data_IF_466656971707
#
_entry.id   IF_466656971707
#
_cell.length_a   1.000
_cell.length_b   1.000
_cell.length_c   1.000
_cell.angle_alpha   90.00
_cell.angle_beta   90.00
_cell.angle_gamma   90.00
#
_symmetry.space_group_name_H-M   'P 1'
#
loop_
_entity.id
_entity.type
_entity.pdbx_description
1 polymer ?
#
# COMPACT_ATOMS: atom_id res chain seq x y z
N UNK A 1 0.43 -17.80 -2.43
CA UNK A 1 0.65 -16.70 -0.61
C UNK A 1 2.17 -16.67 -1.19
N UNK A 2 2.49 -15.66 -1.57
CA UNK A 2 3.99 -15.34 -1.79
C UNK A 2 4.24 -14.95 -0.22
N UNK A 3 6.00 -15.77 -0.03
CA UNK A 3 6.82 -15.66 1.42
C UNK A 3 7.18 -14.22 1.31
N UNK A 4 7.32 -13.39 0.78
CA UNK A 4 8.09 -12.05 0.52
C UNK A 4 7.31 -11.29 1.13
N UNK A 5 8.04 -10.55 2.34
CA UNK A 5 7.21 -9.54 2.99
C UNK A 5 8.07 -8.29 2.76
N UNK A 6 7.79 -6.88 2.74
CA UNK A 6 8.00 -5.72 2.53
C UNK A 6 8.71 -5.11 3.77
N UNK A 7 9.42 -4.00 3.75
CA UNK A 7 9.62 -3.29 4.61
C UNK A 7 9.23 -1.74 4.94
N UNK A 8 9.13 -0.98 5.96
CA UNK A 8 8.22 0.65 5.87
C UNK A 8 9.37 0.78 4.93
N UNK A 9 10.47 1.43 4.88
CA UNK A 9 11.26 2.10 4.01
C UNK A 9 10.83 1.55 2.39
N UNK A 10 10.75 0.34 2.37
CA UNK A 10 10.67 -0.38 0.77
C UNK A 10 8.99 -0.01 0.18
N UNK A 11 7.92 0.09 1.30
CA UNK A 11 6.61 0.51 1.21
C UNK A 11 6.80 1.98 0.21
N UNK A 12 7.74 2.91 1.61
CA UNK A 12 7.75 4.22 1.69
C UNK A 12 8.04 4.37 -0.36
N UNK A 13 9.53 3.64 -0.31
CA UNK A 13 9.45 3.64 -2.01
C UNK A 13 8.69 3.47 -2.86
N UNK A 14 7.57 2.45 -2.59
CA UNK A 14 6.83 1.91 -3.75
C UNK A 14 5.57 2.68 -3.83
N UNK A 15 5.45 3.54 -2.61
CA UNK A 15 4.27 4.79 -2.66
C UNK A 15 4.96 5.94 -2.95
N UNK A 16 6.03 5.72 -3.36
CA UNK A 16 6.61 7.31 -3.38
C UNK A 16 6.28 8.49 -2.33
N UNK A 17 6.40 8.00 -1.34
CA UNK A 17 6.23 8.80 -0.22
C UNK A 17 7.24 8.93 1.13
N UNK A 18 7.91 9.86 1.82
CA UNK A 18 8.32 9.04 3.10
C UNK A 18 7.88 8.06 4.03
N UNK A 19 8.44 7.15 4.90
CA UNK A 19 7.66 6.37 5.63
C UNK A 19 7.06 7.68 7.07
N UNK A 20 7.31 8.33 7.32
CA UNK A 20 7.25 9.81 7.95
C UNK A 20 5.53 9.78 7.88
N UNK A 21 5.39 9.59 6.55
CA UNK A 21 3.56 10.10 6.24
C UNK A 21 2.86 8.46 5.98
N UNK A 22 3.83 7.38 6.02
CA UNK A 22 2.96 6.42 6.26
C UNK A 22 2.85 5.93 7.71
N UNK A 23 3.29 6.46 8.73
CA UNK A 23 3.22 5.98 9.97
C UNK A 23 2.35 7.13 10.67
N UNK A 24 2.45 8.57 10.45
CA UNK A 24 1.60 9.87 10.47
C UNK A 24 -0.13 9.60 10.24
N UNK A 25 -0.20 9.15 8.89
CA UNK A 25 -1.24 8.37 8.30
C UNK A 25 -1.77 6.88 9.01
N UNK A 26 -1.26 6.09 10.06
CA UNK A 26 -1.50 5.06 10.48
C UNK A 26 -2.84 4.97 10.72
N UNK A 27 -3.97 5.60 10.87
CA UNK A 27 -5.40 5.55 10.55
C UNK A 27 -6.27 5.42 9.63
N UNK A 28 -5.70 6.23 8.76
CA UNK A 28 -6.26 6.32 7.30
C UNK A 28 -5.48 5.50 6.18
N UNK A 29 -3.65 5.47 6.32
CA UNK A 29 -3.21 4.47 5.35
C UNK A 29 -3.71 3.09 4.86
N UNK A 30 -4.00 3.19 3.84
CA UNK A 30 -4.94 1.84 3.06
C UNK A 30 -4.24 0.54 3.84
N UNK A 31 -3.32 0.24 3.37
CA UNK A 31 -2.07 -0.64 3.96
C UNK A 31 -1.91 -0.99 5.22
N UNK A 32 -1.50 0.36 6.06
CA UNK A 32 -1.06 0.28 7.19
C UNK A 32 -1.86 -0.70 8.00
N UNK A 33 -3.11 -1.43 8.27
CA UNK A 33 -3.62 -2.08 8.88
C UNK A 33 -3.18 -3.75 8.35
N UNK A 34 -2.99 -3.95 7.46
CA UNK A 34 -2.49 -4.73 6.90
C UNK A 34 -0.80 -5.09 7.58
N UNK A 35 -0.12 -4.29 7.85
CA UNK A 35 1.17 -4.49 8.43
C UNK A 35 0.97 -5.29 9.60
N UNK A 36 2.12 -5.92 10.00
CA UNK A 36 2.46 -6.88 10.79
C UNK A 36 4.16 -6.59 11.13
N UNK A 37 3.98 -7.13 12.62
CA UNK A 37 5.35 -6.83 13.08
C UNK A 37 6.28 -8.29 13.66
N UNK A 38 7.06 -7.87 13.04
CA UNK A 38 8.13 -9.33 12.98
C UNK A 38 8.24 -9.38 14.40
N UNK A 39 7.81 -9.73 15.59
CA UNK A 39 8.10 -9.67 16.63
C UNK A 39 7.35 -8.64 17.59
N UNK A 40 7.30 -9.60 19.21
CA UNK A 40 6.50 -8.51 20.33
C UNK A 40 7.21 -7.54 20.92
N UNK A 41 8.58 -6.82 20.28
CA UNK A 41 8.95 -5.79 20.74
C UNK A 41 8.76 -4.36 20.25
N UNK A 42 8.74 -3.14 20.90
CA UNK A 42 8.73 -2.04 20.62
C UNK A 42 9.12 -1.82 19.53
N UNK A 43 10.66 -2.27 18.97
CA UNK A 43 11.33 -2.50 17.94
C UNK A 43 11.65 -3.50 17.02
N UNK A 44 10.33 -4.10 16.67
CA UNK A 44 10.28 -5.34 15.75
C UNK A 44 9.79 -4.52 14.68
N UNK A 45 10.16 -5.33 13.42
CA UNK A 45 10.23 -4.23 12.27
C UNK A 45 8.60 -4.18 11.73
N UNK A 46 7.94 -3.62 11.41
CA UNK A 46 7.15 -3.16 10.72
C UNK A 46 6.95 -3.67 8.98
N UNK A 47 6.25 -4.81 8.94
CA UNK A 47 6.24 -5.46 7.56
C UNK A 47 4.81 -5.79 6.73
N UNK A 48 4.92 -5.93 5.62
CA UNK A 48 4.05 -6.28 4.84
C UNK A 48 3.81 -7.56 4.23
N UNK A 49 2.82 -7.84 3.60
CA UNK A 49 2.90 -8.81 2.56
C UNK A 49 3.10 -8.45 1.21
N UNK A 50 3.93 -8.57 0.43
CA UNK A 50 3.92 -8.25 -1.18
C UNK A 50 2.63 -8.51 -1.56
N UNK A 51 2.28 -9.65 -1.63
CA UNK A 51 0.92 -9.98 -2.38
C UNK A 51 -0.58 -8.66 -2.03
N UNK A 52 -0.37 -8.10 -0.29
CA UNK A 52 -1.48 -7.45 -0.17
C UNK A 52 -1.06 -5.63 -0.58
N UNK A 53 -0.03 -5.67 -1.06
CA UNK A 53 0.75 -4.49 -1.46
C UNK A 53 0.23 -4.48 -3.37
N UNK A 54 0.80 -5.91 -4.00
CA UNK A 54 0.15 -5.54 -5.55
C UNK A 54 -1.26 -5.91 -5.55
N UNK A 55 -1.90 -6.10 -4.96
CA UNK A 55 -3.53 -6.22 -5.13
C UNK A 55 -3.60 -4.74 -4.90
N UNK A 56 -3.24 -4.37 -3.76
CA UNK A 56 -3.75 -2.59 -4.04
C UNK A 56 -3.36 -1.78 -4.89
N UNK A 57 -2.10 -1.64 -5.50
CA UNK A 57 -1.72 -1.03 -6.31
C UNK A 57 -2.81 -2.07 -7.83
N UNK A 58 -2.74 -2.78 -8.02
CA UNK A 58 -3.54 -3.54 -9.31
C UNK A 58 -5.58 -2.66 -8.79
N UNK A 59 -6.17 -2.84 -7.47
CA UNK A 59 -7.19 -2.35 -7.31
C UNK A 59 -6.55 -0.32 -7.90
N UNK A 60 -6.45 0.30 -7.62
CA UNK A 60 -5.85 1.35 -7.96
C UNK A 60 -5.36 1.73 -9.39
N UNK A 61 -5.22 0.73 -10.17
CA UNK A 61 -4.64 0.70 -11.58
C UNK A 61 -6.00 0.67 -12.06
N UNK A 62 -7.05 -0.52 -11.61
CA UNK A 62 -8.28 -0.82 -12.48
C UNK A 62 -9.09 0.60 -12.23
N UNK A 63 -9.00 1.28 -10.72
CA UNK A 63 -10.33 2.24 -10.38
C UNK A 63 -9.80 3.71 -11.67
N UNK A 64 -8.29 3.60 -11.70
CA UNK A 64 -7.77 5.09 -12.43
C UNK A 64 -8.29 4.34 -13.91
N UNK A 65 -8.52 3.74 -14.82
CA UNK A 65 -8.79 2.82 -15.85
C UNK A 65 -10.06 3.00 -16.33
N UNK A 66 -11.08 2.48 -15.07
CA UNK A 66 -12.62 2.52 -15.04
C UNK A 66 -13.26 3.83 -14.99
N UNK A 67 -12.18 4.96 -14.25
CA UNK A 67 -12.70 6.48 -14.39
C UNK A 67 -11.77 7.26 -15.45
N UNK A 68 -10.84 7.07 -16.00
CA UNK A 68 -10.70 7.51 -17.38
C UNK A 68 -11.82 7.03 -18.30
N UNK A 69 -12.12 5.49 -18.61
CA UNK A 69 -13.47 4.97 -19.82
C UNK A 69 -14.80 5.20 -19.24
N UNK A 70 -14.54 6.10 -17.76
CA UNK A 70 -16.22 6.80 -17.47
C UNK A 70 -16.21 8.19 -18.04
N UNK A 71 -14.80 8.97 -17.92
CA UNK A 71 -14.75 9.98 -18.74
C UNK A 71 -15.00 10.39 -20.26
N UNK A 72 -13.70 9.48 -20.74
CA UNK A 72 -14.21 9.38 -21.98
C UNK A 72 -15.56 9.13 -22.54
N UNK A 73 -16.53 8.55 -21.61
CA UNK A 73 -17.65 8.15 -22.54
C UNK A 73 -18.78 9.60 -22.04
N UNK A 74 -17.96 10.00 -21.25
CA UNK A 74 -19.58 11.42 -20.87
C UNK A 74 -19.14 12.67 -21.40
N UNK A 75 -17.79 12.35 -22.83
CA UNK A 75 -17.84 13.35 -23.29
C UNK A 75 -18.15 13.12 -24.79
N UNK A 76 -18.97 12.54 -25.41
CA UNK A 76 -19.81 12.10 -26.70
C UNK A 76 -21.25 12.35 -26.30
#
# INVERSE_FOLDING_TARGET
MSTKTVDILQLAELMHCDKQTILNNRKTHPLYRKGFKNGGGRSSKLLWFQDDIDDYFESKREEIRNSEAELSSAEQ
#
